data_IF_894170447541
#
_entry.id   IF_894170447541
#
_cell.length_a   1.000
_cell.length_b   1.000
_cell.length_c   1.000
_cell.angle_alpha   90.00
_cell.angle_beta   90.00
_cell.angle_gamma   90.00
#
_symmetry.space_group_name_H-M   'P 1'
#
loop_
_entity.id
_entity.type
_entity.pdbx_description
1 polymer ?
#
# COMPACT_ATOMS: atom_id res chain seq x y z
N UNK A 1 56.76 13.55 33.86
CA UNK A 1 56.70 11.94 33.88
C UNK A 1 54.87 12.22 33.48
N UNK A 2 54.19 11.96 32.18
CA UNK A 2 53.08 12.24 32.67
C UNK A 2 52.62 10.45 32.53
N UNK A 3 52.04 10.40 33.72
CA UNK A 3 51.44 8.90 33.59
C UNK A 3 49.94 8.91 34.09
N UNK A 4 48.88 8.49 32.86
CA UNK A 4 47.98 8.25 32.49
C UNK A 4 47.17 7.82 33.92
N UNK A 5 46.14 9.13 33.91
CA UNK A 5 45.44 9.56 35.26
C UNK A 5 43.57 9.16 34.80
N UNK A 6 43.25 8.57 33.72
CA UNK A 6 42.23 8.27 33.07
C UNK A 6 41.62 7.26 33.27
N UNK A 7 41.64 6.09 33.93
CA UNK A 7 41.41 5.23 34.08
C UNK A 7 39.28 5.41 34.73
N UNK A 8 38.64 5.49 33.45
CA UNK A 8 37.73 4.90 33.41
C UNK A 8 37.23 4.10 34.60
N UNK A 9 35.91 5.04 35.76
CA UNK A 9 35.57 4.29 36.74
C UNK A 9 34.41 3.55 35.99
N UNK A 10 34.62 1.92 36.39
CA UNK A 10 33.47 1.23 35.85
C UNK A 10 31.82 1.21 35.81
N UNK A 11 31.48 2.80 36.78
CA UNK A 11 30.55 3.71 36.84
C UNK A 11 30.16 4.45 35.87
N UNK A 12 31.42 5.41 35.35
CA UNK A 12 31.57 6.08 34.49
C UNK A 12 31.63 5.16 33.17
N UNK A 13 32.11 4.07 32.40
CA UNK A 13 32.10 3.19 31.74
C UNK A 13 30.39 3.06 31.31
N UNK A 14 29.77 2.42 32.54
CA UNK A 14 28.18 2.09 32.36
C UNK A 14 27.10 3.40 31.65
N UNK A 15 27.66 4.35 32.25
CA UNK A 15 26.87 5.84 32.05
C UNK A 15 27.00 5.88 30.25
N UNK A 16 28.81 5.74 30.28
CA UNK A 16 28.92 5.92 28.26
C UNK A 16 28.04 4.96 27.68
N UNK A 17 28.26 3.38 28.26
CA UNK A 17 27.45 2.41 27.43
C UNK A 17 25.78 2.84 27.51
N UNK A 18 25.19 2.99 28.35
CA UNK A 18 23.91 3.43 28.61
C UNK A 18 23.90 4.41 27.52
N UNK A 19 24.30 5.65 27.26
CA UNK A 19 24.54 6.67 26.36
C UNK A 19 24.76 6.34 24.78
N UNK A 20 25.43 5.71 24.84
CA UNK A 20 25.97 5.06 23.44
C UNK A 20 24.91 4.17 22.87
N UNK A 21 23.89 2.98 23.99
CA UNK A 21 22.94 2.45 23.63
C UNK A 21 21.26 3.08 23.53
N UNK A 22 21.36 4.03 24.18
CA UNK A 22 20.40 4.91 23.46
C UNK A 22 20.50 5.75 22.36
N UNK A 23 21.80 5.99 22.12
CA UNK A 23 21.74 6.86 20.93
C UNK A 23 21.54 5.76 19.65
N UNK A 24 22.15 4.65 19.28
CA UNK A 24 21.92 3.37 18.21
C UNK A 24 20.34 3.42 18.71
N UNK A 25 19.48 3.33 19.72
CA UNK A 25 18.26 3.05 19.62
C UNK A 25 17.54 4.12 18.81
N UNK A 26 18.04 5.45 19.38
CA UNK A 26 17.56 6.33 18.72
C UNK A 26 17.29 6.53 17.16
N UNK A 27 18.95 6.04 16.69
CA UNK A 27 19.59 6.17 15.12
C UNK A 27 18.62 5.11 14.54
N UNK A 28 18.01 4.23 15.04
CA UNK A 28 17.13 3.26 14.02
C UNK A 28 15.87 3.19 14.61
N UNK A 29 15.33 3.79 15.19
CA UNK A 29 13.95 4.33 15.36
C UNK A 29 13.81 5.28 14.05
N UNK A 30 14.83 6.13 14.11
CA UNK A 30 14.67 7.29 12.85
C UNK A 30 15.13 6.67 11.79
N UNK A 31 16.03 6.03 11.82
CA UNK A 31 15.82 5.37 10.26
C UNK A 31 14.89 4.11 9.84
N UNK A 32 13.92 3.40 10.76
CA UNK A 32 12.69 3.22 10.64
C UNK A 32 11.89 3.97 10.19
N UNK A 33 11.87 4.89 10.98
CA UNK A 33 10.59 6.01 10.34
C UNK A 33 11.01 6.87 8.75
N UNK A 34 12.24 7.45 8.56
CA UNK A 34 12.49 7.79 7.15
C UNK A 34 12.39 5.93 5.84
N UNK A 35 12.38 4.88 6.60
CA UNK A 35 12.40 3.98 5.54
C UNK A 35 10.68 3.43 5.14
N UNK A 36 9.57 4.02 6.52
CA UNK A 36 7.87 4.25 6.31
C UNK A 36 7.44 4.96 5.95
N UNK A 37 8.35 6.36 5.54
CA UNK A 37 8.24 7.92 4.92
C UNK A 37 8.12 7.31 3.71
N UNK A 38 9.76 7.17 2.93
CA UNK A 38 9.77 6.67 1.72
C UNK A 38 9.08 5.61 0.94
N UNK A 39 8.94 4.32 1.85
CA UNK A 39 7.42 3.60 1.31
C UNK A 39 6.06 4.10 1.20
N UNK A 40 5.64 4.81 1.79
CA UNK A 40 4.52 5.65 1.53
C UNK A 40 4.38 6.96 0.25
N UNK A 41 5.23 7.29 0.27
CA UNK A 41 5.95 8.27 -0.86
C UNK A 41 5.81 7.58 -1.91
N UNK A 42 6.66 6.42 -1.99
CA UNK A 42 6.87 5.48 -3.36
C UNK A 42 5.54 4.72 -3.48
N UNK A 43 4.61 4.49 -2.52
CA UNK A 43 3.16 4.17 -2.59
C UNK A 43 2.16 4.77 -3.35
N UNK A 44 2.39 6.01 -2.87
CA UNK A 44 1.82 7.49 -3.20
C UNK A 44 1.70 7.78 -4.66
N UNK A 45 3.46 7.72 -5.19
CA UNK A 45 3.95 8.36 -6.61
C UNK A 45 3.08 6.57 -7.62
N UNK A 46 3.57 5.93 -7.38
CA UNK A 46 2.88 4.40 -7.69
C UNK A 46 0.95 4.45 -8.25
N UNK A 47 0.49 4.98 -7.46
CA UNK A 47 -0.95 5.09 -7.30
C UNK A 47 -1.46 6.37 -8.21
N UNK A 48 -0.64 7.29 -7.67
CA UNK A 48 -0.88 8.74 -9.25
C UNK A 48 -0.48 8.18 -10.35
N UNK A 49 0.76 7.32 -10.52
CA UNK A 49 0.56 6.87 -11.89
C UNK A 49 -0.51 6.29 -12.37
N UNK A 50 -0.86 5.41 -11.74
CA UNK A 50 -1.91 4.33 -11.88
C UNK A 50 -3.22 5.23 -12.26
N UNK A 51 -3.67 6.55 -11.33
CA UNK A 51 -4.61 7.00 -11.87
C UNK A 51 -4.73 7.76 -12.85
N UNK A 52 -3.30 8.41 -12.99
CA UNK A 52 -2.96 8.52 -14.98
C UNK A 52 -3.10 7.95 -16.00
N UNK A 53 -2.80 6.67 -15.63
CA UNK A 53 -2.90 5.56 -16.55
C UNK A 53 -4.90 4.87 -16.28
N UNK A 54 -5.35 5.29 -15.82
CA UNK A 54 -6.96 4.76 -15.15
C UNK A 54 -7.62 4.04 -16.62
N UNK A 55 -7.69 4.97 -17.88
CA UNK A 55 -8.09 4.10 -18.73
C UNK A 55 -7.11 2.49 -19.39
N UNK A 56 -6.22 2.43 -19.46
CA UNK A 56 -5.32 1.41 -19.68
C UNK A 56 -5.75 0.39 -18.84
N UNK A 57 -5.62 0.91 -17.20
CA UNK A 57 -5.97 -0.41 -16.06
C UNK A 57 -7.29 -0.66 -16.20
N UNK A 58 -8.63 -0.18 -16.61
CA UNK A 58 -9.53 -0.78 -16.59
C UNK A 58 -9.61 -1.12 -17.98
N UNK A 59 -8.99 -1.43 -19.19
CA UNK A 59 -8.81 -1.87 -20.37
C UNK A 59 -8.33 -3.35 -20.44
N UNK A 60 -6.86 -3.63 -19.53
CA UNK A 60 -6.46 -4.32 -18.71
C UNK A 60 -7.41 -5.34 -17.88
N UNK A 61 -8.01 -4.69 -17.00
CA UNK A 61 -9.02 -5.38 -16.14
C UNK A 61 -10.14 -6.16 -16.94
N UNK A 62 -10.94 -5.41 -17.87
CA UNK A 62 -11.61 -6.15 -19.00
C UNK A 62 -11.47 -6.99 -19.75
N UNK A 63 -9.86 -6.99 -20.08
CA UNK A 63 -9.35 -8.34 -21.29
C UNK A 63 -8.68 -9.29 -20.51
N UNK A 64 -8.48 -9.41 -19.07
CA UNK A 64 -7.84 -10.34 -18.36
C UNK A 64 -9.32 -11.10 -17.74
N UNK A 65 -10.72 -10.33 -17.65
CA UNK A 65 -12.06 -10.98 -16.81
C UNK A 65 -12.36 -11.99 -18.37
N UNK A 66 -11.58 -11.32 -19.27
CA UNK A 66 -12.50 -11.99 -20.52
C UNK A 66 -11.49 -13.80 -20.96
N UNK A 67 -10.36 -13.68 -20.21
CA UNK A 67 -9.27 -15.22 -20.57
C UNK A 67 -9.76 -16.10 -19.93
N UNK A 68 -10.51 -16.29 -19.08
CA UNK A 68 -11.38 -17.34 -18.37
C UNK A 68 -10.55 -17.92 -17.63
N UNK A 69 -9.50 -17.87 -17.80
CA UNK A 69 -8.41 -18.80 -16.80
C UNK A 69 -8.42 -17.95 -15.16
N UNK A 70 -7.43 -18.86 -14.04
CA UNK A 70 -7.26 -18.37 -12.60
C UNK A 70 -6.26 -17.44 -12.96
N UNK A 71 -5.35 -17.67 -13.67
CA UNK A 71 -4.35 -16.78 -13.29
C UNK A 71 -4.62 -15.31 -14.26
N UNK A 72 -5.50 -15.35 -14.99
CA UNK A 72 -6.01 -14.23 -15.94
C UNK A 72 -6.94 -13.44 -14.21
N UNK A 73 -7.66 -14.24 -14.26
CA UNK A 73 -8.77 -13.70 -12.98
C UNK A 73 -7.78 -12.70 -11.82
N UNK A 74 -6.28 -13.20 -11.83
CA UNK A 74 -5.48 -12.80 -10.29
C UNK A 74 -5.35 -11.41 -10.87
N UNK A 75 -4.69 -11.17 -12.26
CA UNK A 75 -4.53 -10.14 -12.90
C UNK A 75 -5.42 -9.13 -13.36
N UNK A 76 -6.80 -9.66 -13.37
CA UNK A 76 -8.13 -8.64 -13.44
C UNK A 76 -7.71 -7.92 -12.23
N UNK A 77 -7.90 -9.05 -10.33
CA UNK A 77 -8.60 -8.39 -9.52
C UNK A 77 -7.36 -7.35 -9.12
N UNK A 78 -6.14 -7.62 -9.55
CA UNK A 78 -4.94 -6.94 -9.10
C UNK A 78 -5.16 -5.18 -9.64
N UNK A 79 -5.55 -5.07 -10.95
CA UNK A 79 -5.34 -3.88 -11.70
C UNK A 79 -6.95 -3.69 -11.19
N UNK A 80 -7.64 -3.82 -10.87
CA UNK A 80 -9.30 -3.22 -9.66
C UNK A 80 -9.19 -3.09 -8.53
N UNK A 81 -8.05 -3.58 -7.93
CA UNK A 81 -7.37 -3.19 -6.59
C UNK A 81 -6.58 -2.14 -6.59
N UNK A 82 -5.84 -1.99 -7.47
CA UNK A 82 -4.91 -0.85 -7.81
C UNK A 82 -5.81 0.54 -8.43
N UNK A 83 -7.01 0.40 -9.18
CA UNK A 83 -8.25 1.28 -9.34
C UNK A 83 -8.42 1.55 -8.25
N UNK A 84 -9.12 1.45 -7.54
CA UNK A 84 -9.59 1.61 -6.35
C UNK A 84 -9.18 2.10 -5.62
N UNK A 85 -7.96 1.48 -4.98
CA UNK A 85 -6.49 2.48 -4.34
C UNK A 85 -6.26 3.67 -4.91
N UNK A 86 -5.86 4.19 -5.97
CA UNK A 86 -5.46 5.00 -7.02
C UNK A 86 -6.85 6.27 -6.74
N UNK A 87 -7.99 6.06 -7.47
CA UNK A 87 -9.13 6.40 -6.86
C UNK A 87 -9.24 7.42 -5.90
N UNK A 88 -9.11 5.98 -4.49
CA UNK A 88 -9.14 6.76 -3.44
C UNK A 88 -8.03 8.02 -3.22
N UNK A 89 -7.17 7.50 -3.33
CA UNK A 89 -6.13 8.82 -2.66
C UNK A 89 -6.18 9.88 -3.69
N UNK A 90 -7.04 10.34 -4.89
CA UNK A 90 -7.19 11.30 -5.87
C UNK A 90 -8.68 11.46 -5.62
N UNK A 91 -9.46 11.30 -4.30
CA UNK A 91 -10.91 11.83 -3.59
C UNK A 91 -11.78 11.70 -4.66
N UNK A 92 -11.28 10.68 -5.75
CA UNK A 92 -12.48 10.41 -7.22
C UNK A 92 -13.33 9.28 -7.00
N UNK A 93 -13.59 8.43 -5.67
CA UNK A 93 -13.91 7.43 -5.69
C UNK A 93 -15.35 7.37 -6.22
N UNK A 94 -16.37 8.29 -6.29
CA UNK A 94 -17.69 8.14 -6.81
C UNK A 94 -17.81 7.84 -8.35
N UNK A 95 -16.65 8.37 -9.23
CA UNK A 95 -16.28 7.88 -10.08
C UNK A 95 -15.99 6.43 -10.42
N UNK A 96 -14.61 6.00 -9.46
CA UNK A 96 -14.83 4.55 -9.90
C UNK A 96 -15.96 3.35 -9.62
N UNK A 97 -16.71 4.34 -8.41
CA UNK A 97 -17.91 3.05 -8.16
C UNK A 97 -18.72 2.93 -9.22
N UNK A 98 -19.10 4.61 -10.16
CA UNK A 98 -19.81 4.63 -10.96
C UNK A 98 -19.51 3.44 -12.66
N UNK A 99 -18.23 3.24 -12.30
CA UNK A 99 -17.28 2.70 -13.44
C UNK A 99 -17.23 1.25 -13.22
N UNK A 100 -16.72 0.63 -11.79
CA UNK A 100 -16.85 -0.78 -11.38
C UNK A 100 -18.22 -1.50 -11.40
N UNK A 101 -19.45 -0.58 -10.96
CA UNK A 101 -20.68 -1.32 -11.57
C UNK A 101 -20.96 -1.84 -13.15
N UNK A 102 -20.12 -0.88 -13.62
CA UNK A 102 -20.76 -1.35 -15.09
C UNK A 102 -19.89 -2.45 -15.77
N UNK A 103 -18.81 -2.55 -14.66
CA UNK A 103 -18.03 -3.89 -14.60
C UNK A 103 -18.03 -5.03 -14.29
N UNK A 104 -18.60 -5.03 -13.19
CA UNK A 104 -19.25 -5.74 -12.23
C UNK A 104 -20.92 -6.79 -13.01
N UNK A 105 -21.38 -5.79 -13.58
CA UNK A 105 -22.70 -6.45 -14.35
C UNK A 105 -21.34 -6.79 -15.49
N UNK A 106 -20.95 -6.55 -16.45
CA UNK A 106 -20.10 -7.39 -17.23
C UNK A 106 -19.31 -8.85 -16.93
N UNK A 107 -19.21 -9.11 -15.56
CA UNK A 107 -18.42 -10.29 -15.00
C UNK A 107 -19.14 -11.07 -14.53
N UNK A 108 -20.84 -11.20 -14.16
CA UNK A 108 -21.88 -11.40 -13.24
C UNK A 108 -21.58 -12.83 -13.69
N UNK A 109 -21.47 -13.51 -14.58
CA UNK A 109 -21.64 -14.91 -15.01
C UNK A 109 -20.29 -15.76 -14.34
N UNK A 110 -19.11 -14.81 -14.11
CA UNK A 110 -17.74 -15.49 -14.17
C UNK A 110 -17.93 -15.84 -12.57
N UNK A 111 -18.36 -16.43 -12.07
CA UNK A 111 -18.54 -17.20 -10.55
C UNK A 111 -16.87 -17.10 -9.43
N UNK A 112 -15.89 -17.31 -10.23
CA UNK A 112 -14.72 -17.08 -9.76
C UNK A 112 -14.04 -16.05 -9.55
N UNK A 113 -14.51 -14.98 -10.46
CA UNK A 113 -13.78 -13.88 -10.56
C UNK A 113 -14.71 -12.69 -9.70
N UNK A 114 -15.95 -13.00 -9.45
CA UNK A 114 -16.92 -12.16 -8.55
C UNK A 114 -16.71 -12.75 -6.60
N UNK A 115 -16.55 -14.28 -6.61
CA UNK A 115 -15.94 -14.29 -5.46
C UNK A 115 -14.43 -13.45 -4.86
N UNK A 116 -13.25 -13.66 -6.12
CA UNK A 116 -12.63 -12.74 -5.19
C UNK A 116 -12.28 -11.42 -5.42
N UNK A 117 -13.37 -10.25 -6.02
CA UNK A 117 -14.23 -9.17 -6.09
C UNK A 117 -14.62 -9.02 -4.79
N UNK A 118 -15.49 -9.96 -3.88
CA UNK A 118 -16.27 -9.96 -3.27
C UNK A 118 -16.16 -8.98 -1.71
N UNK A 119 -14.84 -8.67 -0.80
CA UNK A 119 -14.42 -8.27 -0.01
C UNK A 119 -14.42 -6.99 -0.30
N UNK A 120 -14.07 -6.68 -1.90
CA UNK A 120 -14.22 -4.95 -2.69
C UNK A 120 -16.16 -4.45 -2.91
N UNK A 121 -16.87 -5.45 -3.63
CA UNK A 121 -17.73 -5.65 -3.37
C UNK A 121 -18.62 -4.92 -2.26
N UNK A 122 -18.11 -5.53 -0.98
CA UNK A 122 -18.48 -5.36 0.31
C UNK A 122 -18.33 -3.95 0.29
N UNK A 123 -16.79 -3.20 0.65
CA UNK A 123 -16.76 -1.85 1.03
C UNK A 123 -16.95 -1.10 -0.04
N UNK A 124 -17.06 -0.90 -1.41
CA UNK A 124 -17.94 -0.19 -2.35
C UNK A 124 -19.31 -0.08 -1.59
N UNK A 125 -20.18 -1.53 -1.50
CA UNK A 125 -21.48 -0.61 -0.84
C UNK A 125 -21.65 -0.27 0.14
N UNK A 126 -20.85 -0.48 1.43
CA UNK A 126 -20.68 0.37 2.59
C UNK A 126 -20.60 2.09 2.20
N UNK A 127 -19.48 2.18 1.33
CA UNK A 127 -19.57 3.62 0.15
C UNK A 127 -21.11 4.04 -0.13
N UNK A 128 -21.33 3.25 -0.60
CA UNK A 128 -22.83 3.86 -1.51
C UNK A 128 -23.82 3.95 -0.12
N UNK A 129 -23.45 2.89 0.97
CA UNK A 129 -24.60 2.80 1.88
C UNK A 129 -24.78 4.10 2.93
N UNK A 130 -23.45 5.10 2.69
CA UNK A 130 -22.84 6.09 3.62
C UNK A 130 -23.00 7.65 2.94
N UNK A 131 -23.27 7.66 1.37
CA UNK A 131 -24.05 8.69 0.77
C UNK A 131 -25.29 8.68 0.76
#
# INVERSE_FOLDING_TARGET
MDDYQYCLNPSSLHTYWQAANEEMERERLLAEERKREQERLATLKRLNAVFAAKEIHWKNAKTYSEQGHASAYDKAVREIKDLYAAYQINNALAEFVTIYQVFAKGIERRRTLVQRLELLNQEINKYQGSM
#
